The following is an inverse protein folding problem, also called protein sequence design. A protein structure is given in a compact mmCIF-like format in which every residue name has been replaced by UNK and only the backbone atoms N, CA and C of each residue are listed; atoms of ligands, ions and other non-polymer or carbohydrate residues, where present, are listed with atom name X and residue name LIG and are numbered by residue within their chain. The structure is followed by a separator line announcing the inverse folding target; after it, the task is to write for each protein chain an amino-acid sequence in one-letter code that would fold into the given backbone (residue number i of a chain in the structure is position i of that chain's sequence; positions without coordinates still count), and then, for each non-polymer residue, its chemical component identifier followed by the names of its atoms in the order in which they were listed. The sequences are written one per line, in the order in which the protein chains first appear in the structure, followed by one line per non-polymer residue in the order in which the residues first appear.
data_IF_175322184505
#
_entry.id   IF_175322184505
#
_cell.length_a   1.000
_cell.length_b   1.000
_cell.length_c   1.000
_cell.angle_alpha   90.00
_cell.angle_beta   90.00
_cell.angle_gamma   90.00
#
_symmetry.space_group_name_H-M   'P 1'
#
loop_
_entity.id
_entity.type
_entity.pdbx_description
1 polymer ?
#
# COMPACT_ATOMS: atom_id res chain seq x y z
N UNK A 1 59.46 -7.23 17.11
CA UNK A 1 58.18 -7.02 18.08
C UNK A 1 57.00 -6.00 18.14
N UNK A 2 55.93 -6.29 18.11
CA UNK A 2 54.39 -5.90 18.50
C UNK A 2 54.24 -4.89 17.58
N UNK A 3 53.24 -5.55 16.66
CA UNK A 3 51.51 -4.73 16.74
C UNK A 3 51.04 -3.80 17.44
N UNK A 4 50.26 -3.23 16.08
CA UNK A 4 48.76 -2.84 16.28
C UNK A 4 47.93 -2.46 15.44
N UNK A 5 46.98 -3.69 15.10
CA UNK A 5 45.78 -3.95 14.87
C UNK A 5 44.91 -2.58 15.68
N UNK A 6 44.25 -1.94 14.29
CA UNK A 6 43.30 -2.91 13.69
C UNK A 6 41.70 -2.42 14.74
N UNK A 7 41.42 -1.48 14.92
CA UNK A 7 40.29 -0.96 15.86
C UNK A 7 39.48 0.18 14.76
N UNK A 8 38.71 -0.20 13.56
CA UNK A 8 37.78 0.41 13.35
C UNK A 8 36.75 -0.39 12.06
N UNK A 9 35.86 -0.92 12.34
CA UNK A 9 34.74 -1.49 11.47
C UNK A 9 34.00 -2.48 12.16
N UNK A 10 32.93 -1.96 13.11
CA UNK A 10 32.10 -3.17 13.93
C UNK A 10 30.86 -2.35 14.21
N UNK A 11 30.83 -1.34 13.81
CA UNK A 11 29.10 -0.50 14.21
C UNK A 11 28.43 -0.34 13.01
N UNK A 12 28.55 -1.53 12.00
CA UNK A 12 27.76 -1.43 11.08
C UNK A 12 26.63 -2.79 10.98
N UNK A 13 26.38 -3.78 12.29
CA UNK A 13 26.06 -5.19 11.43
C UNK A 13 24.82 -4.94 12.39
N UNK A 14 24.50 -4.24 13.53
CA UNK A 14 23.88 -4.27 15.33
C UNK A 14 22.82 -3.54 14.68
N UNK A 15 22.57 -2.38 13.61
CA UNK A 15 21.20 -1.66 13.79
C UNK A 15 20.10 -2.49 12.90
N UNK A 16 20.49 -3.29 12.52
CA UNK A 16 19.90 -3.84 11.82
C UNK A 16 18.41 -4.88 12.46
N UNK A 17 18.85 -4.94 13.61
CA UNK A 17 17.50 -5.60 14.32
C UNK A 17 16.67 -5.23 15.09
N UNK A 18 16.11 -3.78 14.55
CA UNK A 18 15.37 -3.04 15.28
C UNK A 18 13.62 -2.73 14.12
N UNK A 19 13.99 -3.09 13.07
CA UNK A 19 12.64 -2.77 13.00
C UNK A 19 11.63 -3.56 13.55
N UNK A 20 10.99 -2.42 13.96
CA UNK A 20 9.48 -2.66 14.80
C UNK A 20 9.18 -2.98 13.30
N UNK A 21 8.59 -4.64 12.89
CA UNK A 21 7.87 -4.98 11.98
C UNK A 21 6.68 -3.91 11.09
N UNK A 22 7.13 -2.63 10.60
CA UNK A 22 5.78 -1.83 10.25
C UNK A 22 5.31 -2.99 9.15
N UNK A 23 3.74 -2.64 9.27
CA UNK A 23 3.14 -3.14 9.29
C UNK A 23 2.74 -2.96 7.57
N UNK A 24 2.50 -3.90 6.59
CA UNK A 24 2.60 -4.28 4.98
C UNK A 24 1.16 -3.12 4.80
N UNK A 25 1.03 -1.99 3.61
CA UNK A 25 0.23 -1.13 3.28
C UNK A 25 -0.50 -1.65 2.16
N UNK A 26 -1.47 -1.23 1.56
CA UNK A 26 -2.27 -1.60 0.37
C UNK A 26 -2.97 -0.64 0.15
N UNK A 27 -2.86 0.56 -0.44
CA UNK A 27 -3.12 1.69 -1.44
C UNK A 27 -3.91 1.86 -2.23
N UNK A 28 -5.24 1.96 -2.69
CA UNK A 28 -5.59 2.58 -3.98
C UNK A 28 -6.24 3.41 -4.04
N UNK A 29 -6.03 4.62 -4.99
CA UNK A 29 -7.43 5.53 -5.34
C UNK A 29 -8.13 5.31 -6.71
N UNK A 30 -9.09 6.21 -7.10
CA UNK A 30 -9.55 6.08 -8.00
C UNK A 30 -11.17 7.38 -8.05
N UNK A 31 -11.98 6.65 -8.71
CA UNK A 31 -13.18 7.29 -8.50
C UNK A 31 -14.71 6.68 -8.61
N UNK A 32 -15.36 7.12 -8.04
CA UNK A 32 -16.95 6.16 -8.07
C UNK A 32 -17.62 6.50 -9.24
N UNK A 33 -18.27 5.33 -10.18
CA UNK A 33 -18.64 5.41 -11.43
C UNK A 33 -20.10 5.03 -10.76
N UNK A 34 -21.01 5.00 -9.91
CA UNK A 34 -21.99 4.72 -9.40
C UNK A 34 -22.03 4.85 -8.16
N UNK A 35 -23.33 5.79 -7.94
CA UNK A 35 -24.56 5.58 -8.58
C UNK A 35 -24.39 7.30 -9.40
N UNK A 36 -25.60 7.09 -10.20
CA UNK A 36 -25.37 8.90 -10.87
C UNK A 36 -24.82 10.05 -9.74
N UNK A 37 -25.69 10.33 -8.91
CA UNK A 37 -25.26 11.38 -8.07
C UNK A 37 -23.84 11.15 -7.59
N UNK A 38 -23.10 10.18 -7.17
CA UNK A 38 -21.68 10.21 -6.46
C UNK A 38 -20.66 10.02 -7.71
N UNK A 39 -21.24 10.02 -9.17
CA UNK A 39 -20.15 9.80 -10.30
C UNK A 39 -19.11 10.87 -9.98
N UNK A 40 -17.87 10.68 -10.69
CA UNK A 40 -16.84 11.51 -10.20
C UNK A 40 -16.17 11.52 -8.77
N UNK A 41 -16.84 11.18 -7.82
CA UNK A 41 -16.72 11.38 -6.39
C UNK A 41 -15.04 10.84 -6.43
N UNK A 42 -14.15 11.41 -5.98
CA UNK A 42 -13.12 10.61 -5.55
C UNK A 42 -12.82 9.76 -4.09
N UNK A 43 -12.21 8.63 -4.56
CA UNK A 43 -12.09 7.68 -3.29
C UNK A 43 -10.58 7.34 -3.31
N UNK A 44 -10.07 7.18 -1.54
CA UNK A 44 -9.37 6.43 -1.57
C UNK A 44 -9.18 5.24 -0.38
N UNK A 45 -8.51 3.85 -0.60
CA UNK A 45 -8.50 3.15 0.81
C UNK A 45 -7.08 2.70 0.90
N UNK A 46 -6.59 2.75 2.46
CA UNK A 46 -5.73 2.59 2.70
C UNK A 46 -5.78 1.14 3.84
N UNK A 47 -5.36 -0.03 3.97
CA UNK A 47 -4.95 -0.94 4.11
C UNK A 47 -3.78 -1.83 5.20
N UNK A 48 -3.96 -1.76 6.46
CA UNK A 48 -2.53 -2.75 6.81
C UNK A 48 -2.81 -3.58 6.90
N UNK A 49 -1.58 -4.80 6.64
CA UNK A 49 -2.05 -6.21 6.86
C UNK A 49 -0.50 -6.75 6.80
N UNK A 50 -0.62 -7.80 7.33
CA UNK A 50 0.70 -9.01 7.37
C UNK A 50 0.96 -9.85 6.57
N UNK A 51 1.56 -9.88 5.56
CA UNK A 51 1.62 -10.77 4.54
C UNK A 51 2.33 -12.71 4.96
N UNK A 52 1.41 -13.21 4.32
CA UNK A 52 0.81 -14.59 4.75
C UNK A 52 1.27 -15.85 3.78
N UNK A 53 2.23 -16.79 4.12
CA UNK A 53 2.64 -18.09 3.68
C UNK A 53 1.56 -19.03 3.26
N UNK A 54 0.45 -17.92 3.14
CA UNK A 54 -1.20 -18.46 3.01
C UNK A 54 -1.64 -18.19 1.56
N UNK A 55 -2.75 -18.57 1.07
CA UNK A 55 -3.66 -17.92 -0.01
C UNK A 55 -3.97 -16.55 0.16
N UNK A 56 -4.27 -16.09 1.33
CA UNK A 56 -4.64 -14.73 2.11
C UNK A 56 -4.18 -14.15 3.28
N UNK A 57 -4.34 -13.23 3.52
CA UNK A 57 -3.83 -12.45 4.87
C UNK A 57 -5.11 -11.26 5.25
N UNK A 58 -4.67 -11.16 6.45
CA UNK A 58 -5.73 -10.64 7.16
C UNK A 58 -5.30 -9.24 7.29
N UNK A 59 -6.39 -7.78 7.36
CA UNK A 59 -6.18 -6.88 7.47
C UNK A 59 -5.97 -6.45 8.81
N UNK A 60 -5.42 -5.59 8.90
CA UNK A 60 -4.93 -5.11 10.82
C UNK A 60 -5.27 -3.53 10.86
N UNK A 61 -5.75 -2.92 9.86
CA UNK A 61 -5.78 -1.54 10.22
C UNK A 61 -6.42 -1.01 8.78
N UNK A 62 -6.87 0.28 8.67
CA UNK A 62 -7.04 0.81 7.53
C UNK A 62 -7.97 1.78 7.79
N UNK A 63 -8.14 2.73 6.73
CA UNK A 63 -9.48 3.69 6.14
C UNK A 63 -9.55 3.71 4.70
N UNK A 64 -11.10 3.60 4.48
CA UNK A 64 -11.79 4.39 3.33
C UNK A 64 -12.30 5.58 3.08
N UNK A 65 -12.01 6.08 2.30
CA UNK A 65 -12.36 7.93 2.00
C UNK A 65 -13.04 7.93 0.93
N UNK A 66 -14.24 8.54 1.23
CA UNK A 66 -15.15 8.90 -0.17
C UNK A 66 -15.34 9.87 -0.58
N UNK A 67 -14.92 10.73 -1.17
CA UNK A 67 -15.06 12.29 -1.22
C UNK A 67 -15.18 12.87 -0.21
N UNK A 68 -15.90 13.56 0.99
CA UNK A 68 -15.69 13.84 2.42
C UNK A 68 -15.56 12.79 3.14
N UNK A 69 -16.10 11.74 3.21
CA UNK A 69 -16.63 10.58 3.71
C UNK A 69 -15.54 9.88 4.46
N UNK A 70 -15.33 9.52 5.47
CA UNK A 70 -14.46 8.52 5.99
C UNK A 70 -14.83 7.54 7.05
N UNK A 71 -14.58 6.43 6.62
CA UNK A 71 -14.62 4.96 7.22
C UNK A 71 -13.11 4.50 7.88
N UNK A 72 -13.15 3.71 8.97
CA UNK A 72 -12.00 3.06 9.16
C UNK A 72 -12.92 1.36 9.61
N UNK A 73 -11.52 0.98 9.11
CA UNK A 73 -11.34 -0.69 9.35
C UNK A 73 -12.19 -1.12 10.52
N UNK A 74 -13.08 -2.30 9.83
CA UNK A 74 -13.60 -2.83 11.58
C UNK A 74 -12.72 -4.07 11.60
N UNK A 75 -12.30 -3.94 12.93
CA UNK A 75 -11.16 -5.10 13.43
C UNK A 75 -11.74 -6.10 14.10
N UNK A 76 -11.54 -7.72 13.79
CA UNK A 76 -11.82 -8.85 14.53
C UNK A 76 -12.83 -9.84 13.33
N UNK A 77 -12.58 -9.70 12.06
CA UNK A 77 -13.95 -10.23 11.37
C UNK A 77 -12.87 -11.60 11.14
N UNK A 78 -13.67 -12.71 11.16
CA UNK A 78 -12.23 -13.97 10.74
C UNK A 78 -12.27 -14.50 9.75
N UNK A 79 -12.51 -13.71 8.81
CA UNK A 79 -12.49 -14.02 7.16
C UNK A 79 -11.24 -13.30 6.74
N UNK A 80 -10.52 -13.97 5.28
CA UNK A 80 -9.26 -13.60 5.15
C UNK A 80 -9.32 -12.20 4.27
N UNK A 81 -9.00 -10.70 4.41
CA UNK A 81 -9.26 -9.92 3.51
C UNK A 81 -8.60 -9.23 2.70
N UNK A 82 -7.40 -10.00 2.16
CA UNK A 82 -7.04 -9.77 0.80
C UNK A 82 -6.60 -11.96 0.21
N UNK A 83 -6.60 -11.82 -0.28
CA UNK A 83 -6.60 -13.04 -0.89
C UNK A 83 -5.82 -12.65 -2.25
N UNK A 84 -4.68 -13.50 -3.02
CA UNK A 84 -4.25 -14.06 -4.27
C UNK A 84 -4.88 -14.67 -4.74
N UNK A 85 -5.83 -14.21 -5.87
CA UNK A 85 -6.80 -15.21 -6.59
C UNK A 85 -6.18 -15.40 -8.65
N UNK A 86 -5.05 -16.14 -8.40
CA UNK A 86 -4.63 -16.16 -10.50
C UNK A 86 -3.57 -14.96 -10.36
N UNK A 87 -4.00 -14.29 -11.24
CA UNK A 87 -3.35 -13.01 -11.47
C UNK A 87 -4.12 -11.52 -10.66
N UNK A 88 -4.60 -11.76 -9.49
CA UNK A 88 -5.90 -10.45 -9.05
C UNK A 88 -5.41 -10.44 -7.36
N UNK A 89 -5.70 -9.31 -6.95
CA UNK A 89 -5.57 -9.48 -5.55
C UNK A 89 -7.33 -9.35 -5.19
N UNK A 90 -7.89 -10.18 -4.25
CA UNK A 90 -9.06 -10.16 -4.22
C UNK A 90 -9.17 -9.49 -2.90
N UNK A 91 -9.54 -7.75 -2.09
CA UNK A 91 -10.01 -6.99 -1.02
C UNK A 91 -11.18 -7.45 -0.91
N UNK A 92 -11.65 -7.64 0.43
CA UNK A 92 -12.88 -7.75 1.41
C UNK A 92 -12.26 -7.38 2.86
N UNK A 93 -13.20 -5.80 2.45
CA UNK A 93 -13.10 -5.35 4.21
C UNK A 93 -14.03 -4.87 4.58
N UNK A 94 -14.68 -4.96 5.80
CA UNK A 94 -15.82 -4.35 6.63
C UNK A 94 -14.88 -2.95 7.30
N UNK A 95 -15.95 -1.90 7.23
CA UNK A 95 -15.65 -0.86 7.51
C UNK A 95 -16.96 -0.12 8.23
N UNK A 96 -16.27 0.80 9.03
CA UNK A 96 -17.26 1.40 9.92
C UNK A 96 -17.03 3.08 9.94
N UNK A 97 -17.97 3.92 10.12
CA UNK A 97 -18.34 5.43 9.67
C UNK A 97 -19.36 5.75 9.99
N UNK A 98 -19.77 7.24 9.34
CA UNK A 98 -20.65 7.76 9.79
C UNK A 98 -21.98 7.29 9.01
N UNK A 99 -23.19 7.69 10.11
CA UNK A 99 -24.50 7.75 9.21
C UNK A 99 -25.12 9.44 8.67
N UNK A 100 -25.94 9.29 7.60
CA UNK A 100 -26.20 10.44 7.24
C UNK A 100 -27.46 11.10 7.84
N UNK A 101 -28.09 10.69 9.24
CA UNK A 101 -28.93 10.83 9.98
C UNK A 101 -28.19 10.77 11.62
N UNK A 102 -27.21 11.09 12.07
CA UNK A 102 -26.67 10.76 13.23
C UNK A 102 -27.25 9.74 14.38
N UNK A 103 -27.71 7.93 13.43
CA UNK A 103 -28.37 7.73 13.93
C UNK A 103 -26.90 6.00 13.99
N UNK A 104 -25.99 6.52 14.81
CA UNK A 104 -24.72 5.57 15.40
C UNK A 104 -23.86 5.21 14.10
N UNK A 105 -23.17 3.86 14.32
CA UNK A 105 -21.90 3.86 13.02
C UNK A 105 -22.63 2.75 12.27
N UNK A 106 -22.74 3.44 10.87
CA UNK A 106 -22.96 2.31 9.56
C UNK A 106 -21.75 1.27 9.68
N UNK A 107 -21.95 0.21 9.07
CA UNK A 107 -21.09 -0.73 8.49
C UNK A 107 -21.20 -0.76 7.34
N UNK A 108 -19.98 -1.19 6.40
CA UNK A 108 -19.99 -0.63 5.27
C UNK A 108 -19.22 -2.19 4.57
N UNK A 109 -19.31 -2.71 3.41
CA UNK A 109 -18.68 -4.16 3.14
C UNK A 109 -17.72 -3.65 1.69
N UNK A 110 -16.61 -3.42 1.62
CA UNK A 110 -15.38 -3.34 0.44
C UNK A 110 -15.51 -4.48 -0.50
N UNK A 111 -15.84 -4.62 -1.21
CA UNK A 111 -15.26 -5.63 -2.27
C UNK A 111 -14.36 -4.86 -3.42
N UNK A 112 -13.04 -5.39 -3.76
CA UNK A 112 -12.01 -4.69 -4.73
C UNK A 112 -11.77 -6.07 -5.43
N UNK A 113 -11.26 -5.63 -6.55
CA UNK A 113 -10.59 -6.38 -7.22
C UNK A 113 -9.27 -5.64 -8.02
N UNK A 114 -7.92 -5.95 -7.79
CA UNK A 114 -7.01 -5.48 -8.20
C UNK A 114 -6.17 -6.32 -9.63
N UNK A 115 -6.13 -6.34 -10.35
CA UNK A 115 -5.78 -7.08 -11.68
C UNK A 115 -4.35 -6.39 -11.96
N UNK A 116 -3.34 -7.27 -11.89
CA UNK A 116 -1.86 -7.19 -11.97
C UNK A 116 -1.13 -8.39 -12.29
N UNK A 117 0.22 -8.45 -12.74
CA UNK A 117 0.90 -9.75 -13.23
C UNK A 117 0.56 -10.73 -12.22
N UNK A 118 0.93 -11.66 -13.27
CA UNK A 118 0.89 -13.46 -12.87
C UNK A 118 2.35 -13.74 -11.81
N UNK A 119 1.40 -14.41 -10.44
CA UNK A 119 2.65 -14.32 -9.43
C UNK A 119 2.30 -15.81 -8.43
N UNK A 120 3.04 -16.33 -7.62
CA UNK A 120 2.43 -17.04 -7.03
C UNK A 120 1.70 -17.34 -6.28
N UNK A 121 0.58 -18.28 -5.57
CA UNK A 121 -0.62 -18.16 -4.89
C UNK A 121 -0.57 -17.65 -3.23
N UNK A 122 0.33 -17.72 -2.92
CA UNK A 122 0.39 -16.76 -1.60
C UNK A 122 0.51 -15.47 -1.60
N UNK A 123 -0.43 -15.32 -0.66
CA UNK A 123 -0.81 -14.05 -0.05
C UNK A 123 0.81 -13.23 0.59
N UNK A 124 1.77 -12.91 0.24
CA UNK A 124 2.97 -12.89 1.02
C UNK A 124 3.07 -11.10 1.05
N UNK A 125 3.67 -10.66 1.73
CA UNK A 125 4.22 -8.98 1.12
C UNK A 125 4.69 -8.66 -0.36
N UNK A 126 5.57 -9.77 -0.91
CA UNK A 126 6.42 -9.96 -1.71
C UNK A 126 5.20 -9.98 -3.21
N UNK A 127 4.59 -10.70 -2.70
CA UNK A 127 3.78 -11.14 -4.26
C UNK A 127 2.57 -10.13 -4.00
N UNK A 128 1.94 -9.49 -3.06
CA UNK A 128 0.77 -8.13 -2.96
C UNK A 128 1.18 -7.13 -3.20
N UNK A 129 2.99 -6.69 -2.95
CA UNK A 129 3.50 -6.02 -3.75
C UNK A 129 3.84 -5.74 -4.89
N UNK A 130 3.91 -6.75 -5.41
CA UNK A 130 4.33 -7.05 -6.96
C UNK A 130 3.04 -6.82 -7.99
N UNK A 131 1.46 -7.61 -7.51
CA UNK A 131 0.62 -7.70 -8.39
C UNK A 131 -0.13 -6.25 -8.10
N UNK A 132 0.46 -5.43 -7.13
CA UNK A 132 0.21 -3.67 -6.64
C UNK A 132 1.00 -2.69 -7.66
N UNK A 133 2.28 -2.86 -7.89
CA UNK A 133 3.20 -2.36 -8.47
C UNK A 133 3.16 -2.36 -10.03
N UNK A 134 2.72 -3.92 -10.52
CA UNK A 134 2.31 -4.13 -11.81
C UNK A 134 0.70 -3.80 -12.26
N UNK A 135 0.10 -3.50 -10.98
CA UNK A 135 -1.62 -3.52 -11.40
C UNK A 135 -2.08 -2.02 -12.56
N UNK A 136 -2.73 -2.46 -13.47
CA UNK A 136 -3.33 -1.45 -14.43
C UNK A 136 -4.11 -1.00 -13.95
N UNK A 137 -5.04 -1.95 -13.75
CA UNK A 137 -6.42 -1.31 -13.24
C UNK A 137 -7.16 -1.98 -12.14
N UNK A 138 -8.34 -1.61 -11.02
CA UNK A 138 -9.02 -2.08 -10.02
C UNK A 138 -10.23 -1.53 -10.09
N UNK A 139 -11.48 -1.97 -9.86
CA UNK A 139 -12.51 -2.46 -9.40
C UNK A 139 -13.53 -2.83 -8.63
N UNK A 140 -14.08 -2.64 -8.30
CA UNK A 140 -15.19 -2.86 -7.31
C UNK A 140 -16.09 -2.28 -6.81
N UNK A 141 -16.73 -2.87 -5.35
CA UNK A 141 -17.46 -1.70 -4.84
C UNK A 141 -17.96 -1.74 -3.42
N UNK A 142 -18.23 -0.93 -3.24
CA UNK A 142 -18.75 -0.67 -1.46
C UNK A 142 -20.05 -0.76 -0.99
N UNK A 143 -20.92 -1.48 -0.55
CA UNK A 143 -22.12 -2.20 -0.17
C UNK A 143 -22.27 -1.02 0.94
N UNK A 144 -22.49 0.28 0.99
CA UNK A 144 -23.01 1.24 2.42
C UNK A 144 -24.37 0.56 3.22
N UNK A 145 -24.58 0.05 4.17
CA UNK A 145 -25.79 -0.35 4.92
C UNK A 145 -26.31 0.48 5.40
N UNK A 146 -27.69 0.28 6.07
CA UNK A 146 -28.24 2.11 5.60
C UNK A 146 -28.05 2.80 6.28
N UNK A 147 -28.18 4.04 5.81
CA UNK A 147 -28.41 5.51 6.40
C UNK A 147 -26.19 6.22 5.58
N UNK A 148 -25.79 5.18 4.92
CA UNK A 148 -24.85 6.18 3.94
C UNK A 148 -25.08 7.57 3.49
N UNK A 149 -24.21 8.42 3.70
CA UNK A 149 -24.40 9.51 2.95
C UNK A 149 -24.22 9.73 1.28
N UNK A 150 -24.72 8.70 1.41
CA UNK A 150 -24.64 8.55 -0.14
C UNK A 150 -26.50 7.90 -1.26
N UNK A 151 -26.69 8.76 -2.03
CA UNK A 151 -27.99 8.60 -2.74
C UNK A 151 -28.66 7.00 -3.11
N UNK A 152 -27.19 6.04 -2.72
CA UNK A 152 -27.61 4.59 -2.93
C UNK A 152 -26.84 4.15 -2.38
N UNK A 153 -27.25 2.40 -1.85
CA UNK A 153 -26.53 1.28 -1.23
C UNK A 153 -25.06 1.36 -1.50
N UNK A 154 -25.18 0.97 -2.62
CA UNK A 154 -23.57 0.70 -3.65
C UNK A 154 -23.11 1.43 -4.42
N UNK A 155 -21.56 1.80 -3.85
CA UNK A 155 -20.47 2.55 -4.86
C UNK A 155 -20.38 1.35 -5.52
N UNK A 156 -20.37 1.80 -6.72
CA UNK A 156 -19.26 1.25 -7.97
C UNK A 156 -18.01 2.11 -7.99
N UNK A 157 -16.60 1.33 -7.75
CA UNK A 157 -15.68 1.87 -7.65
C UNK A 157 -14.84 1.62 -8.51
N UNK A 158 -14.01 2.65 -9.90
CA UNK A 158 -13.07 1.96 -10.44
C UNK A 158 -11.66 3.13 -9.94
N UNK A 159 -10.60 2.13 -10.08
CA UNK A 159 -9.02 3.04 -9.31
C UNK A 159 -8.07 2.36 -10.52
N UNK A 160 -6.74 2.99 -10.44
CA UNK A 160 -5.85 2.86 -10.76
C UNK A 160 -5.05 3.13 -9.26
N UNK A 161 -4.19 1.79 -9.21
CA UNK A 161 -2.87 2.38 -8.64
C UNK A 161 -2.28 3.42 -8.60
N UNK A 162 -2.44 4.30 -7.86
CA UNK A 162 -1.68 5.32 -8.08
C UNK A 162 -0.14 5.32 -7.46
N UNK A 163 0.98 5.33 -8.04
CA UNK A 163 2.33 4.55 -7.54
C UNK A 163 2.15 6.45 -7.15
N UNK A 164 2.89 6.74 -5.97
CA UNK A 164 3.75 7.32 -5.29
C UNK A 164 5.07 6.44 -4.94
N UNK A 165 6.27 7.15 -5.53
CA UNK A 165 7.48 6.35 -5.21
C UNK A 165 7.77 6.90 -3.85
N UNK A 166 8.21 6.34 -2.94
CA UNK A 166 8.72 6.34 -1.47
C UNK A 166 9.60 8.01 -1.73
N UNK A 167 9.59 8.49 -0.73
CA UNK A 167 10.72 9.68 -1.37
C UNK A 167 12.04 9.17 -0.45
N UNK A 168 12.03 7.78 -0.58
CA UNK A 168 13.73 7.33 -0.10
C UNK A 168 13.97 6.76 -1.46
N UNK A 169 13.10 6.22 -2.15
CA UNK A 169 13.62 5.80 -3.90
C UNK A 169 14.39 6.77 -4.29
N UNK A 170 13.94 7.89 -4.45
CA UNK A 170 14.66 9.49 -5.18
C UNK A 170 15.77 9.51 -4.67
N UNK A 171 16.03 9.76 -3.30
CA UNK A 171 16.92 10.30 -2.57
C UNK A 171 18.25 9.37 -3.06
N UNK A 172 18.18 7.46 -2.69
CA UNK A 172 18.91 6.88 -2.81
C UNK A 172 19.50 6.70 -4.52
N UNK A 173 18.67 7.03 -5.42
CA UNK A 173 19.24 7.01 -6.97
C UNK A 173 19.83 8.14 -6.93
N UNK A 174 19.61 9.49 -6.37
CA UNK A 174 20.15 10.96 -6.26
C UNK A 174 21.85 10.52 -5.47
N UNK A 175 21.59 9.96 -4.08
CA UNK A 175 23.11 9.43 -3.48
C UNK A 175 24.13 8.88 -4.66
N UNK A 176 23.58 7.71 -5.54
CA UNK A 176 24.13 6.49 -6.67
C UNK A 176 25.00 7.70 -7.25
N UNK A 177 23.99 8.49 -8.18
CA UNK A 177 24.15 9.52 -9.01
C UNK A 177 25.29 10.68 -8.10
N UNK A 178 25.33 10.82 -7.38
CA UNK A 178 26.00 11.82 -6.40
C UNK A 178 27.86 10.93 -6.49
N UNK A 179 27.13 10.02 -6.02
CA UNK A 179 28.97 9.09 -5.70
C UNK A 179 29.66 8.83 -7.39
N UNK A 180 28.66 8.02 -8.09
CA UNK A 180 29.25 7.50 -9.34
C UNK A 180 29.77 8.86 -10.41
N UNK A 181 29.01 10.36 -10.26
CA UNK A 181 29.66 11.52 -10.57
C UNK A 181 30.72 12.00 -9.91
N UNK A 182 30.64 11.97 -8.59
CA UNK A 182 32.04 12.41 -8.31
C UNK A 182 33.13 11.76 -7.93
N UNK A 183 33.01 10.13 -8.52
CA UNK A 183 33.97 9.75 -8.87
C UNK A 183 34.70 9.51 -10.19
N UNK A 184 34.29 10.15 -11.12
CA UNK A 184 34.62 10.31 -12.46
C UNK A 184 35.11 11.66 -12.01
N UNK A 185 34.76 12.69 -11.12
CA UNK A 185 35.11 13.83 -11.64
C UNK A 185 37.12 14.13 -10.87
N UNK A 186 36.55 12.85 -9.83
CA UNK A 186 37.97 12.89 -9.10
C UNK A 186 38.95 12.45 -9.60
N UNK A 187 38.71 11.32 -10.95
CA UNK A 187 39.87 10.82 -11.28
C UNK A 187 40.36 11.95 -12.37
N UNK A 188 39.29 12.51 -13.04
CA UNK A 188 39.59 13.78 -14.05
C UNK A 188 40.68 14.56 -13.00
N UNK A 189 41.11 15.17 -12.43
CA UNK A 189 41.64 15.92 -11.51
C UNK A 189 42.93 15.33 -11.51
N UNK A 190 43.04 14.06 -11.46
CA UNK A 190 44.40 12.96 -11.18
C UNK A 190 44.92 13.34 -12.81
N UNK A 191 44.81 12.94 -13.84
CA UNK A 191 45.20 13.32 -14.58
C UNK A 191 45.63 14.30 -15.65
N UNK A 192 45.71 15.89 -14.57
CA UNK A 192 45.78 16.64 -15.40
C UNK A 192 47.10 17.48 -14.44
N UNK A 193 47.26 16.69 -13.65
CA UNK A 193 48.42 17.32 -12.51
C UNK A 193 49.39 15.68 -12.66
N UNK A 194 50.20 15.83 -14.12
CA UNK A 194 51.37 14.73 -13.91
C UNK A 194 52.06 15.05 -15.10
#
# INVERSE_FOLDING_TARGET
MRKFCGMLVCAAVFGLLGQTSQAAQLSMTGTVVGPAAENGLPFAFTLDYTGAAATSTAVTGGVLQVGAHVWNTVLGGTNPNISVVGNSLQVSVQFSGPSSLGAGTAVSFLSFTISGPAIGPNATEANINSIRNGATAGSGSVLVIPNAPFSGNNLVLQGNPSFVPEPGSVGLLLAIGAVVGGRRYLRRRSATVA
#
